data_IF_813532972035
#
_entry.id   IF_813532972035
#
_cell.length_a   1.000
_cell.length_b   1.000
_cell.length_c   1.000
_cell.angle_alpha   90.00
_cell.angle_beta   90.00
_cell.angle_gamma   90.00
#
_symmetry.space_group_name_H-M   'P 1'
#
loop_
_entity.id
_entity.type
_entity.pdbx_description
1 polymer ?
#
# COMPACT_ATOMS: atom_id res chain seq x y z
N UNK A 1 -30.51 -44.99 34.47
CA UNK A 1 -29.24 -45.15 33.31
C UNK A 1 -29.27 -44.12 31.82
N UNK A 2 -28.21 -43.43 32.37
CA UNK A 2 -28.18 -42.60 31.56
C UNK A 2 -26.74 -42.25 31.61
N UNK A 3 -26.44 -42.35 30.05
CA UNK A 3 -24.96 -42.40 29.31
C UNK A 3 -24.32 -41.05 29.33
N UNK A 4 -23.32 -40.96 29.59
CA UNK A 4 -22.54 -39.54 29.57
C UNK A 4 -22.30 -39.15 28.17
N UNK A 5 -23.01 -38.00 27.11
CA UNK A 5 -22.12 -37.87 26.09
C UNK A 5 -20.61 -36.95 26.49
N UNK A 6 -19.67 -37.57 25.87
CA UNK A 6 -18.65 -37.40 25.14
C UNK A 6 -18.41 -36.05 24.44
N UNK A 7 -18.30 -34.66 24.73
CA UNK A 7 -18.34 -33.55 24.22
C UNK A 7 -16.73 -33.46 23.52
N UNK A 8 -16.52 -34.14 22.18
CA UNK A 8 -14.83 -33.49 21.79
C UNK A 8 -14.07 -31.89 22.26
N UNK A 9 -13.31 -32.42 22.86
CA UNK A 9 -12.29 -31.13 23.22
C UNK A 9 -11.58 -30.70 22.05
N UNK A 10 -11.59 -29.10 22.21
CA UNK A 10 -11.17 -28.52 20.73
C UNK A 10 -9.29 -28.60 21.23
N UNK A 11 -9.04 -29.33 20.27
CA UNK A 11 -7.18 -28.97 20.27
C UNK A 11 -6.48 -28.12 21.21
N UNK A 12 -5.59 -28.28 21.83
CA UNK A 12 -4.71 -27.27 22.46
C UNK A 12 -3.87 -26.34 21.61
N UNK A 13 -4.22 -25.03 21.92
CA UNK A 13 -3.36 -23.06 20.93
C UNK A 13 -1.50 -24.09 20.97
N UNK A 14 -1.26 -25.00 21.36
CA UNK A 14 0.50 -25.57 21.46
C UNK A 14 0.43 -25.97 20.07
N UNK A 15 -0.32 -26.58 19.20
CA UNK A 15 0.26 -27.51 17.95
C UNK A 15 -0.18 -27.21 16.66
N UNK A 16 0.12 -25.46 16.36
CA UNK A 16 -0.11 -25.23 14.96
C UNK A 16 1.53 -25.41 15.22
N UNK A 17 1.76 -26.49 13.81
CA UNK A 17 2.97 -26.86 13.23
C UNK A 17 4.47 -26.05 13.44
N UNK A 18 5.19 -25.78 13.70
CA UNK A 18 6.56 -25.02 14.06
C UNK A 18 6.96 -24.98 12.30
N UNK A 19 7.30 -26.06 11.45
CA UNK A 19 6.84 -25.55 10.00
C UNK A 19 6.93 -24.73 9.43
N UNK A 20 5.28 -24.40 9.76
CA UNK A 20 4.64 -23.07 8.93
C UNK A 20 5.87 -21.80 9.51
N UNK A 21 6.15 -21.40 10.73
CA UNK A 21 6.52 -20.75 11.21
C UNK A 21 8.32 -19.96 10.72
N UNK A 22 8.61 -21.33 10.93
CA UNK A 22 10.49 -21.15 10.30
C UNK A 22 10.15 -20.58 8.60
N UNK A 23 8.91 -21.62 7.35
CA UNK A 23 9.35 -20.72 6.73
C UNK A 23 8.74 -19.72 6.31
N UNK A 24 7.64 -19.52 7.14
CA UNK A 24 7.10 -17.57 7.05
C UNK A 24 8.49 -16.61 7.27
N UNK A 25 9.23 -17.01 7.98
CA UNK A 25 10.47 -16.28 8.67
C UNK A 25 12.05 -16.35 7.80
N UNK A 26 12.06 -17.67 6.80
CA UNK A 26 12.95 -17.23 5.97
C UNK A 26 12.20 -16.35 4.54
N UNK A 27 10.87 -16.35 4.48
CA UNK A 27 10.31 -15.81 3.23
C UNK A 27 10.34 -13.85 3.75
N UNK A 28 10.02 -13.68 5.00
CA UNK A 28 10.59 -12.08 5.74
C UNK A 28 11.97 -11.83 5.64
N UNK A 29 12.84 -13.13 6.10
CA UNK A 29 14.28 -12.61 5.78
C UNK A 29 14.97 -12.39 4.52
N UNK A 30 14.15 -13.28 3.49
CA UNK A 30 14.67 -12.70 1.96
C UNK A 30 13.97 -11.42 1.71
N UNK A 31 12.70 -11.75 1.79
CA UNK A 31 12.02 -9.74 1.76
C UNK A 31 12.51 -8.66 1.91
N UNK A 32 13.33 -8.30 3.46
CA UNK A 32 14.31 -7.84 3.99
C UNK A 32 15.49 -7.79 3.43
N UNK A 33 16.29 -9.06 2.34
CA UNK A 33 17.39 -8.76 1.92
C UNK A 33 17.43 -7.98 0.37
N UNK A 34 15.85 -8.30 0.28
CA UNK A 34 15.58 -7.61 -1.27
C UNK A 34 15.35 -6.81 -1.42
N UNK A 35 14.62 -6.17 -0.25
CA UNK A 35 14.16 -4.74 0.07
C UNK A 35 15.88 -4.10 0.09
N UNK A 36 16.49 -4.39 1.12
CA UNK A 36 17.53 -4.16 1.09
C UNK A 36 18.59 -3.78 -0.10
N UNK A 37 18.78 -4.22 -1.02
CA UNK A 37 19.13 -4.76 -2.34
C UNK A 37 18.61 -3.07 -3.50
N UNK A 38 17.18 -3.39 -3.09
CA UNK A 38 16.48 -2.59 -4.21
C UNK A 38 17.15 -1.20 -3.69
N UNK A 39 17.00 -1.10 -2.03
CA UNK A 39 17.35 0.80 -1.70
C UNK A 39 18.70 0.55 -1.99
N UNK A 40 19.56 -0.06 -2.23
CA UNK A 40 21.06 0.19 -2.92
C UNK A 40 21.43 0.56 -4.48
N UNK A 41 20.29 -0.04 -4.63
CA UNK A 41 20.10 -0.19 -6.28
C UNK A 41 20.09 1.33 -6.69
N UNK A 42 18.56 1.80 -6.21
CA UNK A 42 18.29 2.72 -6.09
C UNK A 42 18.70 3.94 -5.49
N UNK A 43 19.87 4.26 -4.38
CA UNK A 43 20.71 4.91 -4.51
C UNK A 43 21.73 4.80 -5.45
N UNK A 44 22.22 4.40 -5.67
CA UNK A 44 22.75 3.80 -7.28
C UNK A 44 22.52 4.88 -8.36
N UNK A 45 21.17 4.73 -9.00
CA UNK A 45 20.53 5.17 -9.86
C UNK A 45 20.31 6.63 -9.15
N UNK A 46 20.00 7.03 -8.33
CA UNK A 46 19.83 8.48 -7.74
C UNK A 46 21.22 9.02 -7.94
N UNK A 47 22.54 8.44 -7.70
CA UNK A 47 23.92 9.23 -8.11
C UNK A 47 24.00 9.36 -9.67
N UNK A 48 23.63 8.34 -10.71
CA UNK A 48 23.29 8.07 -12.14
C UNK A 48 22.91 9.56 -12.29
N UNK A 49 21.64 9.25 -12.07
CA UNK A 49 20.54 10.79 -12.61
C UNK A 49 21.62 12.20 -11.91
N UNK A 50 21.31 12.46 -10.84
CA UNK A 50 22.18 13.80 -10.23
C UNK A 50 23.80 13.98 -11.31
N UNK A 51 24.28 12.88 -11.64
CA UNK A 51 25.68 12.87 -12.84
C UNK A 51 25.07 13.29 -14.14
N UNK A 52 24.04 12.54 -14.57
CA UNK A 52 23.40 13.48 -15.72
C UNK A 52 22.62 14.84 -16.04
N UNK A 53 22.13 14.97 -14.64
CA UNK A 53 21.69 16.13 -14.37
C UNK A 53 22.77 17.38 -14.28
N UNK A 54 23.46 17.54 -13.88
CA UNK A 54 24.80 17.61 -13.93
C UNK A 54 25.76 18.10 -15.40
N UNK A 55 25.44 16.93 -16.55
CA UNK A 55 26.05 17.17 -17.34
C UNK A 55 25.28 17.53 -18.53
N UNK A 56 23.67 17.47 -18.48
CA UNK A 56 22.75 17.90 -19.26
C UNK A 56 22.06 19.12 -19.21
N UNK A 57 22.07 19.52 -18.01
CA UNK A 57 21.73 20.77 -17.38
C UNK A 57 19.59 20.19 -16.80
N UNK A 58 19.46 21.30 -16.34
CA UNK A 58 18.13 21.16 -15.69
C UNK A 58 16.80 21.31 -16.52
N UNK A 59 16.67 20.41 -17.82
CA UNK A 59 15.40 19.83 -18.82
C UNK A 59 14.02 19.58 -17.71
N UNK A 60 13.80 19.78 -18.54
CA UNK A 60 12.35 18.39 -17.93
C UNK A 60 12.65 17.23 -18.07
N UNK A 61 12.99 16.70 -19.04
CA UNK A 61 13.23 14.86 -18.70
C UNK A 61 14.08 14.95 -17.35
N UNK A 62 14.86 15.19 -17.44
CA UNK A 62 16.24 15.38 -16.01
C UNK A 62 15.40 15.58 -14.43
N UNK A 63 14.38 16.24 -14.84
CA UNK A 63 13.88 17.27 -13.45
C UNK A 63 12.61 16.10 -13.13
N UNK A 64 12.11 15.79 -13.96
CA UNK A 64 10.99 14.21 -14.15
C UNK A 64 12.05 13.29 -13.58
N UNK A 65 12.86 12.84 -13.76
CA UNK A 65 13.86 11.86 -13.59
C UNK A 65 14.50 12.02 -12.62
N UNK A 66 14.62 13.02 -12.07
CA UNK A 66 15.38 13.24 -10.46
C UNK A 66 13.51 12.69 -9.23
N UNK A 67 12.77 13.16 -10.09
CA UNK A 67 11.27 13.72 -8.88
C UNK A 67 11.05 11.75 -8.98
N UNK A 68 10.93 11.06 -10.05
CA UNK A 68 10.73 9.75 -10.21
C UNK A 68 11.54 8.62 -9.94
N UNK A 69 12.59 9.36 -9.62
CA UNK A 69 14.01 8.15 -8.73
C UNK A 69 13.21 8.41 -6.90
N UNK A 70 13.38 9.85 -6.48
CA UNK A 70 12.79 10.12 -5.24
C UNK A 70 11.15 9.71 -4.75
N UNK A 71 10.30 9.75 -5.56
CA UNK A 71 9.05 8.81 -6.12
C UNK A 71 8.94 7.19 -5.82
N UNK A 72 9.89 6.78 -5.97
CA UNK A 72 10.37 5.42 -6.30
C UNK A 72 10.86 4.99 -4.83
N UNK A 73 11.78 6.08 -4.36
CA UNK A 73 12.35 5.97 -2.82
C UNK A 73 11.17 6.19 -1.71
N UNK A 74 10.33 7.04 -1.71
CA UNK A 74 9.19 7.02 -1.19
C UNK A 74 8.68 4.98 -0.99
N UNK A 75 7.51 4.90 -2.50
CA UNK A 75 6.95 4.30 -2.35
C UNK A 75 7.86 2.62 -2.26
N UNK A 76 8.85 2.79 -1.79
CA UNK A 76 10.41 1.46 -1.69
C UNK A 76 10.02 1.60 0.08
N UNK A 77 10.05 2.58 0.77
CA UNK A 77 9.56 3.59 2.46
C UNK A 77 8.29 2.48 2.27
N UNK A 78 7.48 2.68 1.68
CA UNK A 78 5.75 2.00 2.12
C UNK A 78 5.68 0.62 2.15
N UNK A 79 6.76 -0.23 1.53
CA UNK A 79 6.88 -1.38 1.25
C UNK A 79 7.49 -1.87 2.38
N UNK A 80 9.15 -1.56 2.74
CA UNK A 80 9.67 -1.56 3.97
C UNK A 80 8.78 -1.63 5.09
N UNK A 81 7.75 -0.78 5.38
CA UNK A 81 6.81 -0.54 6.70
C UNK A 81 5.75 -1.93 6.32
N UNK A 82 5.57 -2.12 5.29
CA UNK A 82 4.69 -3.62 5.31
C UNK A 82 5.18 -4.32 5.84
N UNK A 83 6.60 -4.81 5.69
CA UNK A 83 7.57 -5.86 5.91
C UNK A 83 7.53 -6.11 7.72
N UNK A 84 7.83 -4.74 7.92
CA UNK A 84 7.98 -4.70 9.41
C UNK A 84 6.73 -5.02 10.36
N UNK A 85 5.56 -4.65 9.88
CA UNK A 85 4.46 -5.26 10.17
C UNK A 85 3.98 -6.68 10.06
N UNK A 86 4.43 -6.61 8.87
CA UNK A 86 4.16 -8.82 8.75
C UNK A 86 4.97 -9.48 9.93
N UNK A 87 5.91 -8.91 10.73
CA UNK A 87 6.50 -9.59 11.98
C UNK A 87 5.15 -9.89 12.28
N UNK A 88 5.61 -10.87 13.58
CA UNK A 88 4.25 -11.83 13.86
C UNK A 88 3.83 -10.79 15.36
N UNK A 89 3.51 -9.15 15.57
CA UNK A 89 3.25 -9.14 16.47
C UNK A 89 1.90 -9.50 17.00
N UNK A 90 2.12 -10.26 18.21
CA UNK A 90 0.62 -10.38 18.44
C UNK A 90 -0.57 -9.49 17.85
N UNK A 91 -1.14 -10.52 17.72
CA UNK A 91 -2.62 -10.68 16.83
C UNK A 91 -3.14 -9.08 16.99
N UNK A 92 -3.48 -7.84 15.78
CA UNK A 92 -4.08 -6.62 16.45
C UNK A 92 -4.82 -6.54 17.10
N UNK A 93 -5.15 -6.11 18.04
CA UNK A 93 -6.31 -6.04 19.01
C UNK A 93 -7.13 -5.28 17.70
N UNK A 94 -8.23 -6.15 16.85
CA UNK A 94 -9.16 -5.64 16.45
C UNK A 94 -10.36 -4.35 16.34
N UNK A 95 -9.23 -3.57 16.31
CA UNK A 95 -9.46 -1.97 15.89
C UNK A 95 -11.02 -2.21 15.34
N UNK A 96 -12.03 -1.84 15.67
CA UNK A 96 -13.64 -2.18 15.78
C UNK A 96 -13.60 -1.39 14.56
N UNK A 97 -14.02 -2.33 13.58
CA UNK A 97 -14.05 -1.63 11.77
C UNK A 97 -14.89 -0.68 11.60
N UNK A 98 -15.02 0.69 11.52
CA UNK A 98 -16.38 1.34 11.38
C UNK A 98 -17.09 1.16 9.94
N UNK A 99 -18.39 0.15 10.60
CA UNK A 99 -19.30 -0.42 8.99
C UNK A 99 -19.76 1.20 8.69
N UNK A 100 -18.89 1.21 7.18
CA UNK A 100 -19.56 2.72 6.38
C UNK A 100 -21.31 2.11 6.38
N UNK A 101 -22.04 2.94 6.19
CA UNK A 101 -23.41 2.87 6.01
C UNK A 101 -23.06 2.99 4.31
N UNK A 102 -24.28 2.09 3.59
CA UNK A 102 -24.01 2.09 1.73
C UNK A 102 -25.91 2.89 1.79
N UNK A 103 -25.93 3.59 2.57
CA UNK A 103 -27.12 4.30 2.20
C UNK A 103 -26.87 5.75 1.71
N UNK A 104 -27.47 6.30 0.45
CA UNK A 104 -26.93 7.16 -0.46
C UNK A 104 -26.88 8.70 0.83
N UNK A 105 -25.59 8.92 0.78
CA UNK A 105 -25.72 10.37 1.76
C UNK A 105 -26.55 11.12 1.40
N UNK A 106 -27.71 12.28 2.53
CA UNK A 106 -28.62 13.20 2.40
C UNK A 106 -27.86 14.22 1.35
N UNK A 107 -28.98 14.82 -0.02
CA UNK A 107 -28.30 15.49 -0.82
C UNK A 107 -28.30 16.99 -0.39
N UNK A 108 -28.83 17.31 0.83
CA UNK A 108 -28.64 18.15 2.01
C UNK A 108 -27.13 18.41 2.26
N UNK A 109 -26.34 17.95 2.39
CA UNK A 109 -25.03 17.88 2.85
C UNK A 109 -24.26 18.15 1.67
N UNK A 110 -24.68 18.53 0.50
CA UNK A 110 -24.12 19.21 -0.94
C UNK A 110 -24.40 20.45 -1.14
N UNK A 111 -25.50 20.80 -0.51
CA UNK A 111 -26.37 22.04 -1.18
C UNK A 111 -25.32 23.18 -1.31
N UNK A 112 -23.86 23.00 0.04
CA UNK A 112 -23.47 24.89 -0.33
C UNK A 112 -22.60 24.43 -0.88
N UNK A 113 -21.79 23.03 -1.30
CA UNK A 113 -21.44 22.95 -2.47
C UNK A 113 -21.29 23.36 -3.76
N UNK A 114 -20.00 24.40 -3.92
CA UNK A 114 -19.94 25.28 -5.37
C UNK A 114 -19.97 23.78 -6.17
N UNK A 115 -20.39 24.70 -7.67
CA UNK A 115 -20.21 23.76 -9.01
C UNK A 115 -19.89 23.81 -9.34
N UNK A 116 -18.48 24.12 -8.92
CA UNK A 116 -16.75 23.85 -9.58
C UNK A 116 -16.94 23.00 -10.42
N UNK A 117 -17.60 22.42 -11.46
CA UNK A 117 -17.21 22.04 -12.73
C UNK A 117 -16.41 20.46 -12.78
N UNK A 118 -17.38 19.40 -12.95
CA UNK A 118 -17.14 18.60 -13.46
C UNK A 118 -16.97 18.92 -15.26
N UNK A 119 -15.58 18.41 -15.10
CA UNK A 119 -15.36 18.90 -16.75
C UNK A 119 -16.17 17.96 -17.97
N UNK A 120 -16.77 18.91 -18.73
CA UNK A 120 -16.56 19.08 -19.68
C UNK A 120 -18.07 18.40 -20.59
N UNK A 121 -19.36 19.10 -20.88
CA UNK A 121 -19.98 19.21 -21.78
C UNK A 121 -19.86 20.30 -22.43
N UNK A 122 -19.30 21.00 -22.89
CA UNK A 122 -19.89 22.22 -23.93
C UNK A 122 -20.70 21.46 -25.03
N UNK A 123 -21.50 22.38 -25.28
CA UNK A 123 -22.70 21.99 -26.48
C UNK A 123 -21.96 22.28 -27.56
N UNK A 124 -21.41 20.96 -28.62
CA UNK A 124 -21.34 21.60 -29.44
C UNK A 124 -21.95 22.50 -30.83
N UNK A 125 -21.67 23.23 -30.33
CA UNK A 125 -21.65 24.62 -31.50
C UNK A 125 -21.87 23.92 -33.10
N UNK A 126 -22.93 23.24 -33.09
CA UNK A 126 -22.91 23.17 -34.97
C UNK A 126 -23.32 24.48 -35.60
N UNK A 127 -22.33 24.81 -36.30
CA UNK A 127 -22.50 26.15 -37.08
C UNK A 127 -23.02 25.23 -38.66
N UNK A 128 -24.50 25.79 -38.52
CA UNK A 128 -25.15 25.92 -39.89
C UNK A 128 -24.49 25.77 -41.10
N UNK A 129 -25.11 25.72 -41.97
CA UNK A 129 -24.60 26.04 -43.66
C UNK A 129 -25.34 26.97 -44.04
#
# INVERSE_FOLDING_TARGET
>A
MASPQHHPHPPAPDDVAPEKQEVSAILTTRAHEDLALARRRLDELARAVRALRRTLGDTYGVRRLCDDVERARSSLGFVGETITEAEPVALPVATPTEVMSDLPYDPVIFADADDEGVGGMRPQRRTGR
#
